data_IF_669510352667
#
_entry.id   IF_669510352667
#
_cell.length_a   1.000
_cell.length_b   1.000
_cell.length_c   1.000
_cell.angle_alpha   90.00
_cell.angle_beta   90.00
_cell.angle_gamma   90.00
#
_symmetry.space_group_name_H-M   'P 1'
#
loop_
_entity.id
_entity.type
_entity.pdbx_description
1 polymer ?
#
# COMPACT_ATOMS: atom_id res chain seq x y z
N UNK A 1 10.34 -28.80 -1.03
CA UNK A 1 11.48 -27.47 -1.24
C UNK A 1 12.97 -28.01 -1.64
N UNK A 2 13.95 -27.86 -2.48
CA UNK A 2 14.92 -28.27 -2.87
C UNK A 2 15.88 -26.92 -2.21
N UNK A 3 17.27 -27.28 -2.23
CA UNK A 3 17.84 -25.91 -2.65
C UNK A 3 17.48 -24.51 -3.86
N UNK A 4 17.08 -25.20 -4.45
CA UNK A 4 17.24 -24.08 -5.70
C UNK A 4 15.89 -23.26 -5.47
N UNK A 5 14.74 -24.38 -4.81
CA UNK A 5 13.75 -23.48 -4.30
C UNK A 5 13.62 -22.57 -3.36
N UNK A 6 14.49 -22.81 -2.21
CA UNK A 6 14.66 -21.54 -1.52
C UNK A 6 15.97 -20.67 -1.92
N UNK A 7 16.58 -20.54 -2.68
CA UNK A 7 17.46 -19.65 -3.70
C UNK A 7 16.79 -18.62 -4.30
N UNK A 8 15.61 -19.47 -5.09
CA UNK A 8 14.71 -18.69 -5.92
C UNK A 8 13.68 -17.82 -5.32
N UNK A 9 13.07 -18.59 -4.06
CA UNK A 9 12.11 -17.58 -2.69
C UNK A 9 13.18 -16.05 -2.42
N UNK A 10 14.46 -16.42 -2.31
CA UNK A 10 15.29 -15.43 -1.61
C UNK A 10 15.42 -14.20 -2.55
N UNK A 11 15.88 -15.03 -3.79
CA UNK A 11 16.13 -13.85 -4.63
C UNK A 11 14.70 -13.11 -4.97
N UNK A 12 13.54 -13.34 -5.11
CA UNK A 12 12.16 -13.26 -5.31
C UNK A 12 11.84 -12.65 -4.46
N UNK A 13 12.14 -12.44 -3.06
CA UNK A 13 11.69 -11.40 -2.30
C UNK A 13 12.76 -10.44 -1.99
N UNK A 14 13.82 -10.29 -2.27
CA UNK A 14 14.57 -9.31 -2.54
C UNK A 14 14.44 -8.44 -4.12
N UNK A 15 13.71 -9.05 -5.40
CA UNK A 15 13.47 -8.04 -6.52
C UNK A 15 12.32 -7.53 -6.14
N UNK A 16 10.93 -8.14 -5.38
CA UNK A 16 9.85 -7.71 -5.00
C UNK A 16 10.38 -6.25 -4.21
N UNK A 17 11.35 -6.38 -3.14
CA UNK A 17 11.62 -5.07 -2.44
C UNK A 17 12.18 -4.22 -3.21
N UNK A 18 13.05 -4.40 -4.18
CA UNK A 18 13.52 -3.35 -5.00
C UNK A 18 12.52 -2.97 -6.03
N UNK A 19 11.24 -4.06 -6.57
CA UNK A 19 10.31 -3.40 -7.01
C UNK A 19 9.77 -2.08 -5.92
N UNK A 20 9.08 -2.23 -5.09
CA UNK A 20 8.61 -1.41 -4.11
C UNK A 20 9.34 -0.10 -4.09
N UNK A 21 10.70 -0.29 -3.83
CA UNK A 21 12.40 0.82 -3.62
C UNK A 21 11.96 1.39 -5.67
N UNK A 22 12.25 0.98 -6.64
CA UNK A 22 11.99 1.78 -7.80
C UNK A 22 10.78 2.24 -8.06
N UNK A 23 9.70 1.92 -7.50
CA UNK A 23 8.12 2.74 -7.47
C UNK A 23 8.64 3.81 -7.14
N UNK A 24 8.81 4.15 -5.78
CA UNK A 24 8.93 5.25 -5.04
C UNK A 24 10.27 6.44 -5.73
N UNK A 25 11.47 5.61 -6.15
CA UNK A 25 12.28 6.57 -6.73
C UNK A 25 11.32 6.94 -8.22
N UNK A 26 10.92 6.40 -9.00
CA UNK A 26 10.29 6.60 -9.82
C UNK A 26 9.49 7.29 -10.44
N UNK A 27 8.39 7.33 -9.17
CA UNK A 27 6.85 8.00 -9.03
C UNK A 27 7.98 9.56 -8.83
N UNK A 28 8.32 9.92 -8.28
CA UNK A 28 8.49 11.03 -7.14
C UNK A 28 9.59 11.99 -8.22
N UNK A 29 10.88 11.08 -9.01
CA UNK A 29 11.25 11.60 -10.39
C UNK A 29 10.39 11.83 -11.31
N UNK A 30 9.55 11.37 -11.21
CA UNK A 30 8.68 11.48 -12.76
C UNK A 30 8.99 10.59 -13.87
N UNK A 31 9.74 9.96 -13.63
CA UNK A 31 10.16 8.85 -14.76
C UNK A 31 8.88 7.92 -14.82
N UNK A 32 8.14 8.26 -16.03
CA UNK A 32 6.99 7.38 -16.16
C UNK A 32 6.62 5.97 -16.90
N UNK A 33 7.84 5.92 -17.72
CA UNK A 33 8.36 4.86 -18.04
C UNK A 33 8.82 4.00 -17.18
N UNK A 34 10.07 4.34 -16.24
CA UNK A 34 10.43 3.63 -15.61
C UNK A 34 9.10 3.21 -14.93
N UNK A 35 8.17 4.12 -14.37
CA UNK A 35 7.35 3.21 -13.06
C UNK A 35 6.11 2.53 -13.71
N UNK A 36 5.45 3.33 -14.77
CA UNK A 36 4.56 2.06 -15.27
C UNK A 36 4.92 0.55 -15.75
N UNK A 37 6.19 0.69 -15.82
CA UNK A 37 7.11 -0.69 -16.35
C UNK A 37 7.25 -1.56 -14.73
N UNK A 38 6.93 -1.25 -14.03
CA UNK A 38 6.84 -1.87 -12.33
C UNK A 38 5.67 -2.66 -12.65
N UNK A 39 4.45 -2.68 -13.39
CA UNK A 39 3.42 -3.01 -13.27
C UNK A 39 3.35 -4.38 -14.44
N UNK A 40 1.96 -5.39 -14.48
CA UNK A 40 2.27 -6.39 -15.26
C UNK A 40 1.22 -5.39 -16.05
N UNK A 41 1.72 -5.84 -17.40
CA UNK A 41 1.38 -5.23 -18.91
C UNK A 41 0.07 -5.17 -19.17
N UNK A 42 -0.32 -6.05 -18.28
CA UNK A 42 -2.31 -6.19 -18.57
C UNK A 42 -2.60 -5.51 -16.93
N UNK A 43 -1.93 -4.37 -16.69
CA UNK A 43 -2.34 -4.07 -15.29
C UNK A 43 -3.83 -3.08 -15.35
N UNK A 44 -5.02 -3.59 -14.64
CA UNK A 44 -5.94 -2.76 -15.08
C UNK A 44 -6.13 -1.06 -14.04
N UNK A 45 -6.50 -0.29 -14.89
CA UNK A 45 -6.51 0.64 -14.31
C UNK A 45 -7.63 1.46 -13.76
N UNK A 46 -8.71 1.19 -14.78
CA UNK A 46 -10.27 1.20 -14.24
C UNK A 46 -11.54 0.30 -14.69
N UNK A 47 -13.03 0.26 -14.15
CA UNK A 47 -13.54 -0.98 -15.06
C UNK A 47 -13.53 -0.82 -16.46
N UNK A 48 -12.74 0.35 -17.31
CA UNK A 48 -13.01 0.10 -18.97
C UNK A 48 -11.79 0.54 -19.37
N UNK A 49 -10.24 0.13 -18.61
CA UNK A 49 -9.32 0.32 -19.30
C UNK A 49 -8.24 -0.36 -18.44
N UNK A 50 -7.28 -1.27 -18.90
CA UNK A 50 -6.20 -1.79 -18.83
C UNK A 50 -5.16 -1.63 -19.60
N UNK A 51 -3.86 -2.07 -19.13
CA UNK A 51 -2.73 -1.79 -19.95
C UNK A 51 -1.56 -0.68 -19.25
N UNK A 52 -0.46 -1.45 -19.10
CA UNK A 52 0.85 0.47 -19.32
C UNK A 52 0.45 1.73 -19.85
N UNK A 53 -0.25 1.52 -20.98
CA UNK A 53 -0.17 3.04 -21.52
C UNK A 53 -1.30 3.90 -20.67
N UNK A 54 -2.31 3.11 -20.49
CA UNK A 54 -3.48 3.86 -19.74
C UNK A 54 -3.19 4.03 -18.84
N UNK A 55 -2.02 3.31 -18.18
CA UNK A 55 -1.60 3.96 -17.02
C UNK A 55 -1.04 5.07 -16.76
N UNK A 56 0.10 4.99 -17.84
CA UNK A 56 0.88 6.23 -18.00
C UNK A 56 -0.13 7.61 -17.91
N UNK A 57 -0.88 7.43 -18.92
CA UNK A 57 -1.71 8.56 -19.48
C UNK A 57 -2.61 9.06 -18.05
N UNK A 58 -3.08 8.24 -17.04
CA UNK A 58 -3.57 8.32 -16.14
C UNK A 58 -2.63 9.16 -14.35
N UNK A 59 -1.52 8.58 -14.35
CA UNK A 59 -0.49 9.01 -13.61
C UNK A 59 -0.01 10.16 -13.96
N UNK A 60 0.69 10.61 -15.48
CA UNK A 60 1.22 11.91 -16.07
C UNK A 60 0.14 12.85 -15.81
N UNK A 61 -1.51 12.49 -15.85
CA UNK A 61 -2.10 13.58 -15.94
C UNK A 61 -2.65 13.92 -13.98
N UNK A 62 -2.58 12.74 -12.94
CA UNK A 62 -2.85 13.04 -11.61
C UNK A 62 -1.39 13.51 -11.24
N UNK A 63 -0.34 13.20 -11.55
CA UNK A 63 1.09 13.97 -11.65
C UNK A 63 1.14 15.69 -11.54
N UNK A 64 0.36 15.89 -12.72
CA UNK A 64 0.80 17.58 -13.42
C UNK A 64 -0.72 18.40 -12.44
N UNK A 65 -1.64 17.34 -12.65
CA UNK A 65 -3.15 18.53 -11.29
C UNK A 65 -2.99 18.61 -10.61
N UNK A 66 -2.52 17.44 -9.71
CA UNK A 66 -2.71 17.50 -8.10
C UNK A 66 -1.45 17.83 -7.70
N UNK A 67 -0.03 17.99 -8.25
CA UNK A 67 1.28 17.86 -6.85
C UNK A 67 2.30 18.57 -7.56
N UNK A 68 3.00 19.41 -7.12
CA UNK A 68 3.83 20.51 -7.52
C UNK A 68 5.06 19.66 -6.89
N UNK A 69 5.33 18.93 -5.92
CA UNK A 69 6.00 17.93 -5.44
C UNK A 69 5.53 16.48 -4.80
N UNK A 70 6.63 15.27 -4.70
CA UNK A 70 6.31 14.44 -4.14
C UNK A 70 7.21 13.90 -3.68
N UNK A 71 7.09 12.86 -1.98
CA UNK A 71 8.28 12.27 -1.36
C UNK A 71 7.81 11.12 -1.03
N UNK A 72 8.39 9.67 -1.40
CA UNK A 72 7.22 8.70 -0.62
C UNK A 72 8.50 7.85 0.04
N UNK A 73 8.52 7.80 1.57
CA UNK A 73 9.13 7.10 2.15
C UNK A 73 8.29 5.51 2.52
N UNK A 74 9.35 4.65 1.75
CA UNK A 74 8.40 3.46 2.04
C UNK A 74 9.50 2.34 3.16
N UNK A 75 8.82 1.15 3.97
CA UNK A 75 9.61 1.00 4.82
C UNK A 75 8.56 -0.38 5.70
N UNK A 76 9.21 -0.68 6.36
CA UNK A 76 8.97 -2.41 6.83
C UNK A 76 8.01 -3.66 6.26
N UNK A 77 8.56 -4.03 5.31
CA UNK A 77 7.80 -5.22 4.13
C UNK A 77 7.57 -6.51 4.32
N UNK A 78 6.65 -7.11 4.55
CA UNK A 78 6.46 -8.38 4.50
C UNK A 78 5.87 -9.32 3.77
N UNK A 79 6.56 -10.05 2.94
CA UNK A 79 5.88 -10.94 1.72
C UNK A 79 5.81 -11.94 2.01
N UNK A 80 4.91 -12.49 1.71
CA UNK A 80 4.51 -14.14 1.44
C UNK A 80 3.84 -14.35 0.84
N UNK A 81 4.29 -15.73 0.21
CA UNK A 81 3.89 -16.52 -1.27
C UNK A 81 3.08 -17.61 -1.38
N UNK A 82 1.78 -17.33 -2.16
CA UNK A 82 0.74 -17.96 -2.18
C UNK A 82 1.42 -19.22 -3.21
N UNK A 83 2.16 -19.02 -4.23
CA UNK A 83 2.78 -20.11 -4.90
C UNK A 83 4.13 -19.49 -5.23
N UNK A 84 4.63 -20.37 -6.76
CA UNK A 84 5.87 -20.23 -6.92
C UNK A 84 5.78 -18.63 -7.99
N UNK A 85 4.82 -18.29 -8.00
CA UNK A 85 4.71 -17.15 -9.05
C UNK A 85 4.02 -16.25 -8.57
N UNK A 86 3.01 -16.49 -7.31
CA UNK A 86 2.53 -15.21 -6.52
C UNK A 86 2.58 -15.22 -5.31
N UNK A 87 2.40 -13.88 -5.30
CA UNK A 87 2.80 -13.25 -3.78
C UNK A 87 2.15 -12.20 -3.22
N UNK A 88 1.93 -11.68 -1.89
CA UNK A 88 1.36 -11.06 -1.79
C UNK A 88 2.35 -10.10 -0.22
N UNK A 89 2.07 -9.11 -0.03
CA UNK A 89 2.79 -8.16 1.43
C UNK A 89 2.03 -7.25 1.33
N UNK A 90 2.38 -6.98 2.91
CA UNK A 90 2.31 -5.49 3.04
C UNK A 90 3.19 -4.71 3.44
N UNK A 91 3.35 -3.33 2.75
CA UNK A 91 4.43 -2.31 3.48
C UNK A 91 3.90 -0.92 3.75
N UNK A 92 4.60 -0.25 4.58
CA UNK A 92 4.66 1.12 5.00
C UNK A 92 4.60 2.21 4.22
N UNK A 93 4.21 3.16 4.16
CA UNK A 93 4.72 4.52 3.09
C UNK A 93 4.18 5.59 4.00
N UNK A 94 5.29 5.98 4.16
CA UNK A 94 4.67 7.35 5.01
C UNK A 94 5.23 8.88 3.36
N UNK A 95 4.06 9.47 3.17
CA UNK A 95 4.24 10.53 1.94
C UNK A 95 4.00 12.01 2.26
N UNK A 96 5.08 12.71 1.64
CA UNK A 96 4.56 14.03 1.55
C UNK A 96 4.33 14.67 -0.04
N UNK A 97 3.69 15.52 -0.29
CA UNK A 97 2.78 15.70 -1.32
C UNK A 97 2.81 17.59 -0.99
N UNK A 98 3.60 18.51 -2.01
CA UNK A 98 3.04 19.84 -1.93
C UNK A 98 2.11 19.88 -3.11
N UNK A 99 0.60 20.43 -2.39
CA UNK A 99 -0.51 20.48 -3.18
C UNK A 99 -0.92 21.59 -3.79
N UNK A 100 -1.35 21.91 -4.77
CA UNK A 100 -2.19 23.65 -4.71
C UNK A 100 -3.65 23.53 -4.31
N UNK A 101 -4.18 24.80 -3.74
CA UNK A 101 -5.12 25.40 -3.24
C UNK A 101 -5.31 26.31 -3.70
N UNK A 102 -6.65 26.74 -4.11
CA UNK A 102 -7.44 28.17 -4.26
C UNK A 102 -6.57 29.04 -3.19
N UNK A 103 -6.96 28.35 -1.44
CA UNK A 103 -6.33 28.97 -0.57
C UNK A 103 -4.92 29.29 -0.19
N UNK A 104 -4.24 28.77 -1.10
CA UNK A 104 -2.80 28.31 -1.00
C UNK A 104 -2.15 27.45 -1.12
N UNK A 105 -1.14 27.15 -1.52
CA UNK A 105 -0.51 25.60 -1.57
C UNK A 105 -0.46 24.99 -0.03
N UNK A 106 -0.93 23.55 -0.11
CA UNK A 106 -0.72 23.09 1.04
C UNK A 106 0.30 22.15 1.07
N UNK A 107 0.77 22.03 2.41
CA UNK A 107 1.78 20.57 2.47
C UNK A 107 1.46 19.51 3.41
N UNK A 108 0.89 18.40 2.16
CA UNK A 108 -0.33 17.33 2.90
C UNK A 108 0.90 16.19 3.47
N UNK A 109 1.16 15.99 4.37
CA UNK A 109 1.16 14.76 4.62
C UNK A 109 0.92 13.37 5.09
N UNK A 110 1.10 12.30 4.64
CA UNK A 110 0.23 11.19 4.65
C UNK A 110 0.64 9.92 5.16
N UNK A 111 0.32 9.21 5.94
CA UNK A 111 0.18 7.69 6.50
C UNK A 111 -0.71 6.62 5.65
N UNK A 112 0.36 6.15 5.29
CA UNK A 112 -0.51 4.37 4.70
C UNK A 112 0.02 3.45 4.85
N UNK A 113 -0.59 2.10 4.80
CA UNK A 113 -0.10 1.02 4.28
C UNK A 113 -0.07 0.65 3.06
N UNK A 114 -0.09 0.26 2.18
CA UNK A 114 -0.06 -1.02 0.96
C UNK A 114 -0.75 -1.99 1.15
N UNK A 115 -1.98 -2.78 0.76
CA UNK A 115 -1.78 -4.56 0.76
C UNK A 115 -1.99 -4.94 -0.58
N UNK A 116 -0.19 -5.17 -1.21
CA UNK A 116 0.10 -5.40 -2.67
C UNK A 116 -0.06 -6.91 -2.86
N UNK A 117 -0.48 -6.85 -4.19
CA UNK A 117 0.00 -8.79 -4.83
C UNK A 117 0.71 -8.24 -6.23
N UNK A 118 1.58 -9.11 -6.28
CA UNK A 118 2.59 -9.37 -6.97
C UNK A 118 2.37 -10.87 -8.00
N UNK A 119 2.79 -10.31 -8.86
CA UNK A 119 2.86 -11.97 -10.32
C UNK A 119 4.28 -11.57 -10.83
N UNK A 120 4.90 -12.67 -10.74
CA UNK A 120 5.77 -13.46 -11.74
C UNK A 120 5.78 -13.59 -13.22
N UNK A 121 6.11 -13.02 -14.16
CA UNK A 121 5.82 -12.96 -15.35
C UNK A 121 7.13 -12.93 -16.21
N UNK A 122 7.65 -14.08 -16.47
CA UNK A 122 9.17 -14.14 -17.40
C UNK A 122 10.07 -14.51 -16.67
N UNK A 123 9.82 -14.53 -15.83
CA UNK A 123 11.17 -14.39 -14.94
C UNK A 123 10.94 -13.09 -13.94
N UNK A 124 10.50 -12.57 -14.32
CA UNK A 124 10.81 -11.26 -13.19
C UNK A 124 9.29 -10.54 -12.30
N UNK A 125 9.54 -10.05 -11.35
CA UNK A 125 7.83 -10.01 -10.51
C UNK A 125 7.61 -8.01 -10.69
N UNK A 126 6.40 -8.62 -10.90
CA UNK A 126 5.51 -6.93 -11.12
C UNK A 126 4.23 -6.76 -10.14
N UNK A 127 4.10 -5.29 -10.08
CA UNK A 127 3.03 -5.29 -9.60
C UNK A 127 1.56 -5.67 -10.27
N UNK A 128 1.02 -6.32 -9.54
CA UNK A 128 -0.20 -6.95 -9.87
C UNK A 128 -1.59 -6.01 -9.91
N UNK A 129 -1.48 -5.83 -8.25
CA UNK A 129 -2.10 -4.63 -7.86
C UNK A 129 -2.25 -3.94 -6.36
N UNK A 130 -2.30 -3.24 -6.30
CA UNK A 130 -1.82 -2.08 -5.29
C UNK A 130 -3.08 -1.64 -4.53
N UNK A 131 -3.06 -1.76 -3.11
CA UNK A 131 -4.38 -1.39 -2.90
C UNK A 131 -3.89 -0.39 -1.14
N UNK A 132 -3.96 1.25 -1.76
CA UNK A 132 -3.81 1.95 -0.50
C UNK A 132 -4.60 1.79 0.52
N UNK A 133 -4.33 1.66 1.87
CA UNK A 133 -4.95 1.50 3.04
C UNK A 133 -4.77 2.94 3.60
N UNK A 134 -5.11 3.73 3.63
CA UNK A 134 -5.10 5.31 4.03
C UNK A 134 -5.16 5.20 5.97
N UNK A 135 -4.35 5.75 6.83
CA UNK A 135 -4.69 6.02 7.64
C UNK A 135 -5.14 7.70 8.28
N UNK A 136 -3.97 8.65 7.26
CA UNK A 136 -4.28 10.14 7.46
C UNK A 136 -3.93 10.58 6.05
N UNK A 137 -4.32 11.90 5.41
CA UNK A 137 -3.62 12.83 4.70
C UNK A 137 -4.27 14.48 5.23
N UNK A 138 -3.16 14.68 5.99
CA UNK A 138 -3.77 16.11 6.19
C UNK A 138 -2.51 17.33 5.95
N UNK A 139 -2.75 18.38 5.72
CA UNK A 139 -1.92 19.43 5.84
C UNK A 139 -1.15 19.32 7.49
N UNK A 140 0.03 19.60 6.69
CA UNK A 140 1.33 19.72 8.48
C UNK A 140 1.14 20.75 9.33
N UNK A 141 0.55 21.64 9.11
CA UNK A 141 0.04 21.93 10.55
C UNK A 141 -1.52 22.03 11.14
N UNK A 142 -2.15 21.00 10.61
CA UNK A 142 -3.40 20.66 10.71
C UNK A 142 -3.15 19.37 11.29
N UNK A 143 -2.72 18.60 12.44
CA UNK A 143 -2.68 17.41 12.79
C UNK A 143 -3.58 16.38 12.84
N UNK A 144 -3.67 15.06 12.51
CA UNK A 144 -4.49 14.01 12.13
C UNK A 144 -5.75 13.50 13.57
N UNK A 145 -6.08 14.85 14.67
CA UNK A 145 -6.54 14.08 15.41
C UNK A 145 -7.87 14.05 15.36
N UNK A 146 -8.68 13.03 15.85
CA UNK A 146 -10.18 12.35 15.82
C UNK A 146 -10.46 12.25 14.49
N UNK A 147 -11.58 11.81 14.33
CA UNK A 147 -12.29 10.96 12.81
C UNK A 147 -12.09 11.65 11.82
N UNK A 148 -11.73 10.65 11.21
CA UNK A 148 -12.26 11.97 9.27
C UNK A 148 -10.99 12.29 9.17
N UNK A 149 -9.74 11.33 9.05
CA UNK A 149 -8.22 11.85 8.83
C UNK A 149 -7.70 11.79 7.66
N UNK A 150 -8.92 11.66 6.82
CA UNK A 150 -8.62 12.06 5.00
C UNK A 150 -8.85 13.69 4.86
N UNK A 151 -8.26 14.52 4.86
CA UNK A 151 -8.61 15.95 4.57
C UNK A 151 -7.82 16.86 3.81
N UNK A 152 -8.00 16.25 2.63
CA UNK A 152 -7.07 16.94 1.38
C UNK A 152 -7.78 18.66 1.40
N UNK A 153 -7.51 18.87 0.52
CA UNK A 153 -7.97 20.58 0.57
C UNK A 153 -8.89 20.45 -0.43
N UNK A 154 -9.55 20.14 -1.59
CA UNK A 154 -9.97 19.84 -2.71
C UNK A 154 -11.22 19.39 -2.26
N UNK A 155 -11.67 18.80 -0.96
CA UNK A 155 -12.81 17.77 -0.35
C UNK A 155 -12.86 17.88 0.96
N UNK A 156 -14.65 17.26 0.65
CA UNK A 156 -15.01 16.38 2.57
C UNK A 156 -14.13 15.85 2.99
N UNK A 157 -14.17 15.86 4.22
CA UNK A 157 -13.24 14.75 5.03
C UNK A 157 -13.99 13.94 4.93
N UNK A 158 -12.89 12.64 4.95
CA UNK A 158 -13.40 11.00 5.30
C UNK A 158 -12.68 10.34 5.77
N UNK A 159 -12.97 9.13 6.21
CA UNK A 159 -12.11 8.32 7.05
C UNK A 159 -11.38 7.22 5.82
N UNK A 160 -10.26 7.11 6.50
CA UNK A 160 -9.29 6.13 5.85
C UNK A 160 -9.49 4.48 6.31
N UNK A 161 -9.16 3.40 5.93
CA UNK A 161 -9.08 2.42 5.28
C UNK A 161 -7.93 1.21 6.05
N UNK A 162 -6.90 2.12 6.90
CA UNK A 162 -5.56 1.42 7.35
C UNK A 162 -6.00 0.50 8.46
N UNK A 163 -7.18 0.72 9.31
CA UNK A 163 -7.45 -0.53 10.02
C UNK A 163 -8.45 -1.59 9.67
N UNK A 164 -9.07 -1.12 8.74
CA UNK A 164 -10.22 -2.23 8.11
C UNK A 164 -9.70 -3.30 7.20
N UNK A 165 -8.23 -3.18 7.05
CA UNK A 165 -7.80 -4.30 6.43
C UNK A 165 -7.13 -5.65 7.36
N UNK A 166 -7.24 -5.53 8.73
CA UNK A 166 -7.10 -6.44 9.48
C UNK A 166 -8.40 -6.29 11.27
N UNK A 167 -8.81 -7.59 10.74
CA UNK A 167 -10.15 -7.81 12.20
C UNK A 167 -9.35 -7.44 13.21
N UNK A 168 -7.56 -7.75 14.06
CA UNK A 168 -7.43 -7.49 14.93
C UNK A 168 -7.72 -5.83 15.34
N UNK A 169 -7.87 -5.05 14.82
CA UNK A 169 -8.02 -4.16 15.50
C UNK A 169 -9.44 -3.47 15.61
N UNK A 170 -10.64 -4.38 15.35
CA UNK A 170 -12.08 -4.19 16.00
C UNK A 170 -12.11 -5.04 16.88
N UNK A 171 -11.63 -6.33 16.87
CA UNK A 171 -11.07 -7.35 18.00
C UNK A 171 -11.03 -6.91 19.49
N UNK A 172 -9.78 -6.01 18.73
CA UNK A 172 -8.92 -5.52 19.89
C UNK A 172 -10.08 -4.42 20.91
N UNK A 173 -10.70 -3.76 20.20
CA UNK A 173 -11.94 -2.83 21.33
C UNK A 173 -12.73 -3.56 21.45
N UNK A 174 -13.44 -4.50 20.94
CA UNK A 174 -14.43 -5.16 21.62
C UNK A 174 -14.29 -6.43 22.52
N UNK A 175 -13.05 -6.58 22.85
CA UNK A 175 -12.73 -7.72 23.87
C UNK A 175 -11.75 -6.93 25.16
N UNK A 176 -11.81 -6.34 25.77
CA UNK A 176 -11.23 -5.79 26.60
C UNK A 176 -10.64 -6.55 27.93
N UNK A 177 -9.58 -6.72 28.33
CA UNK A 177 -8.75 -7.61 29.51
C UNK A 177 -10.22 -7.38 30.52
N UNK A 178 -9.97 -8.51 31.06
CA UNK A 178 -10.79 -8.77 32.02
C UNK A 178 -10.16 -9.04 33.61
N UNK A 179 -10.33 -8.06 34.11
CA UNK A 179 -9.99 -7.65 36.17
C UNK A 179 -9.66 -8.96 36.43
N UNK A 180 -8.41 -8.86 36.82
CA UNK A 180 -8.11 -10.04 37.78
C UNK A 180 -7.37 -11.38 37.08
N UNK A 181 -7.59 -11.72 35.41
CA UNK A 181 -7.40 -12.82 34.56
C UNK A 181 -6.03 -12.16 33.61
N UNK A 182 -5.13 -12.78 33.92
CA UNK A 182 -3.95 -13.09 32.85
C UNK A 182 -4.37 -13.25 31.49
N UNK A 183 -4.28 -12.88 30.11
CA UNK A 183 -4.46 -13.56 29.08
C UNK A 183 -3.49 -14.43 28.77
N UNK A 184 -4.39 -15.24 28.26
CA UNK A 184 -3.33 -16.60 27.50
C UNK A 184 -2.87 -16.09 26.29
N UNK A 185 -1.72 -16.41 25.65
CA UNK A 185 -1.09 -16.42 24.43
C UNK A 185 -1.47 -17.27 23.13
N UNK A 186 -2.16 -16.95 22.14
CA UNK A 186 -2.02 -17.61 21.30
C UNK A 186 -0.94 -18.17 20.53
N UNK A 187 -1.14 -19.23 19.64
CA UNK A 187 -0.13 -20.31 19.10
C UNK A 187 0.65 -19.54 18.17
N UNK A 188 1.89 -18.67 17.94
CA UNK A 188 2.37 -18.16 16.31
C UNK A 188 1.87 -18.37 15.45
N UNK A 189 1.71 -17.65 14.49
CA UNK A 189 1.12 -17.98 12.93
C UNK A 189 2.08 -18.81 12.68
N UNK A 190 1.84 -20.06 11.36
CA UNK A 190 3.00 -20.65 10.62
C UNK A 190 3.71 -20.06 10.10
N UNK A 191 4.82 -20.00 9.75
CA UNK A 191 6.19 -19.93 8.75
C UNK A 191 5.40 -19.26 7.09
N UNK A 192 5.64 -17.77 7.33
CA UNK A 192 5.02 -17.89 6.14
C UNK A 192 3.49 -17.33 5.88
N UNK A 193 2.92 -17.84 7.13
CA UNK A 193 1.43 -17.28 7.21
C UNK A 193 1.09 -16.23 8.07
N UNK A 194 1.70 -15.19 8.07
CA UNK A 194 1.86 -14.58 9.43
C UNK A 194 0.33 -13.16 8.58
N UNK A 195 0.75 -12.73 7.47
CA UNK A 195 -0.60 -12.19 6.96
C UNK A 195 -1.63 -12.21 7.20
N UNK A 196 -1.78 -13.61 6.54
CA UNK A 196 -2.97 -14.18 5.92
C UNK A 196 -3.35 -14.67 7.44
N UNK A 197 -2.84 -15.04 8.72
CA UNK A 197 -3.69 -15.18 9.61
C UNK A 197 -3.73 -14.26 10.42
N UNK A 198 -3.17 -12.82 10.31
CA UNK A 198 -3.44 -11.66 10.76
C UNK A 198 -4.82 -10.97 10.21
N UNK A 199 -5.39 -11.18 8.72
CA UNK A 199 -6.00 -11.33 7.91
C UNK A 199 -7.22 -12.01 8.25
N UNK A 200 -7.43 -13.51 8.68
CA UNK A 200 -8.53 -14.17 8.34
C UNK A 200 -9.59 -14.16 8.42
N UNK A 201 -8.94 -14.37 6.64
CA UNK A 201 -10.54 -14.05 5.36
C UNK A 201 -11.02 -12.99 5.56
N UNK A 202 -10.77 -11.77 6.27
CA UNK A 202 -11.20 -10.46 5.68
C UNK A 202 -10.78 -9.77 4.70
N UNK A 203 -12.36 -9.13 4.46
CA UNK A 203 -12.55 -9.07 2.57
C UNK A 203 -11.30 -7.98 2.58
N UNK A 204 -10.85 -7.20 1.34
CA UNK A 204 -10.17 -5.84 1.24
C UNK A 204 -10.71 -5.10 1.49
N UNK A 205 -10.61 -3.96 1.73
CA UNK A 205 -11.54 -2.73 2.40
C UNK A 205 -12.08 -1.89 1.06
N UNK A 206 -12.38 -0.81 0.97
CA UNK A 206 -13.22 -0.11 -0.31
C UNK A 206 -12.20 1.14 -0.13
N UNK A 207 -11.54 1.38 -0.73
CA UNK A 207 -10.79 2.21 -1.05
C UNK A 207 -11.41 3.81 -1.55
N UNK A 208 -11.51 4.75 -1.04
CA UNK A 208 -11.33 5.72 -1.96
C UNK A 208 -10.12 6.65 -2.12
N UNK A 209 -10.20 6.70 -3.13
CA UNK A 209 -8.73 7.33 -4.46
C UNK A 209 -9.22 8.36 -4.43
N UNK A 210 -7.58 9.23 -4.41
CA UNK A 210 -8.01 10.95 -4.59
C UNK A 210 -8.26 11.04 -6.02
#
# INVERSE_FOLDING_TARGET
MTLEDRIDRLESIEEIRQLVSKYSLSLDMRDLDAHVNLFAEDIRVSRQASGRAHLKQWLDDTLRLQFTGTSHHVGNHIIEFDDANHAHGVLYSKNEHETPSEAGDEWVIMQMLYWDNYERIDGHWYFRRRLPCYWYATDLNKPPIGEQKMRWPDRDAYDGAFHDLFPSWENFWKNPPKDGITPEVATPAPWGEFLKTMRAGQPDPKIKVR
#
